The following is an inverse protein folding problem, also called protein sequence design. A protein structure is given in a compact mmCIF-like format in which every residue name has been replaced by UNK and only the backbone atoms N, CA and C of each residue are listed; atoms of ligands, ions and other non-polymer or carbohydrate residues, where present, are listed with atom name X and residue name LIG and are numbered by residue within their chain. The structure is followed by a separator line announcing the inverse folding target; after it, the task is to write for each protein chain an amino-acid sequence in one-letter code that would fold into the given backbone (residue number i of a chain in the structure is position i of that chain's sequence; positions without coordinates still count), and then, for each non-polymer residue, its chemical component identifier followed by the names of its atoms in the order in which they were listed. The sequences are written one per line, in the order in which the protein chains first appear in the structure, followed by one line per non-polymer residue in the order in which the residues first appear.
data_IF_022398723349
#
_entry.id   IF_022398723349
#
_cell.length_a   1.000
_cell.length_b   1.000
_cell.length_c   1.000
_cell.angle_alpha   90.00
_cell.angle_beta   90.00
_cell.angle_gamma   90.00
#
_symmetry.space_group_name_H-M   'P 1'
#
loop_
_entity.id
_entity.type
_entity.pdbx_description
1 polymer ?
#
# COMPACT_ATOMS: atom_id res chain seq x y z
N UNK A 1 18.14 27.94 -9.68
CA UNK A 1 16.48 27.27 -8.65
C UNK A 1 15.75 26.33 -9.77
N UNK A 2 16.11 25.05 -9.54
CA UNK A 2 15.09 23.70 -10.19
C UNK A 2 15.15 22.68 -9.29
N UNK A 3 14.28 22.57 -8.35
CA UNK A 3 13.87 21.96 -6.88
C UNK A 3 13.69 20.96 -7.96
N UNK A 4 13.92 19.75 -8.15
CA UNK A 4 13.50 18.32 -8.57
C UNK A 4 12.48 17.82 -7.44
N UNK A 5 11.33 18.20 -7.43
CA UNK A 5 10.58 17.18 -6.74
C UNK A 5 10.72 15.93 -7.74
N UNK A 6 10.77 15.17 -6.32
CA UNK A 6 11.07 13.21 -7.41
C UNK A 6 9.55 12.68 -7.61
N UNK A 7 8.95 13.48 -8.42
CA UNK A 7 7.75 12.96 -8.98
C UNK A 7 7.71 11.35 -9.08
N UNK A 8 6.94 10.45 -8.50
CA UNK A 8 6.83 9.15 -9.27
C UNK A 8 7.22 8.41 -9.99
N UNK A 9 8.53 7.72 -9.93
CA UNK A 9 9.13 6.46 -10.46
C UNK A 9 8.79 6.82 -12.13
N UNK A 10 9.55 7.07 -12.53
CA UNK A 10 8.74 6.36 -14.58
C UNK A 10 8.60 4.99 -14.57
N UNK A 11 7.24 5.10 -14.78
CA UNK A 11 6.97 3.20 -15.49
C UNK A 11 8.08 3.74 -16.82
N UNK A 12 8.79 3.07 -16.76
CA UNK A 12 9.58 2.65 -18.18
C UNK A 12 8.44 1.97 -18.62
N UNK A 13 8.64 2.83 -20.04
CA UNK A 13 7.53 1.74 -20.98
C UNK A 13 8.62 1.27 -21.96
N UNK A 14 8.51 -0.51 -22.03
CA UNK A 14 9.18 -1.13 -22.89
C UNK A 14 8.23 -1.92 -23.90
N UNK A 15 7.78 -1.74 -24.99
CA UNK A 15 6.62 -3.07 -25.43
C UNK A 15 6.62 -4.25 -25.77
N UNK A 16 6.76 -5.36 -25.68
CA UNK A 16 6.53 -6.92 -25.98
C UNK A 16 5.35 -7.42 -25.39
N UNK A 17 4.62 -8.02 -26.54
CA UNK A 17 4.07 -8.83 -26.73
C UNK A 17 3.07 -9.34 -25.85
N UNK A 18 1.58 -9.66 -26.19
CA UNK A 18 0.41 -10.61 -25.65
C UNK A 18 0.67 -12.11 -25.42
N UNK A 19 0.97 -12.53 -24.16
CA UNK A 19 0.67 -13.51 -23.56
C UNK A 19 -0.12 -13.42 -22.58
N UNK A 20 -1.55 -14.15 -22.26
CA UNK A 20 -2.59 -14.48 -21.38
C UNK A 20 -2.19 -14.41 -19.74
N UNK A 21 -3.05 -13.43 -19.60
CA UNK A 21 -3.66 -13.69 -18.00
C UNK A 21 -3.20 -14.23 -16.75
N UNK A 22 -1.79 -13.80 -16.82
CA UNK A 22 -1.07 -14.01 -15.48
C UNK A 22 -1.78 -12.92 -14.85
N UNK A 23 -2.14 -12.55 -13.78
CA UNK A 23 -2.66 -11.55 -12.55
C UNK A 23 -1.43 -12.12 -11.77
N UNK A 24 -0.07 -11.44 -12.26
CA UNK A 24 0.91 -11.31 -11.22
C UNK A 24 0.69 -10.67 -10.04
N UNK A 25 -0.20 -10.72 -8.86
CA UNK A 25 0.12 -9.98 -7.68
C UNK A 25 1.53 -9.66 -7.57
N UNK A 26 1.87 -8.03 -8.21
CA UNK A 26 2.66 -7.20 -7.90
C UNK A 26 2.97 -7.14 -6.13
N UNK A 27 3.47 -8.07 -5.64
CA UNK A 27 4.01 -7.73 -4.05
C UNK A 27 5.24 -6.30 -4.14
N UNK A 28 4.81 -5.38 -3.15
CA UNK A 28 5.85 -4.93 -3.70
C UNK A 28 7.63 -4.73 -2.98
N UNK A 29 8.40 -5.23 -3.69
CA UNK A 29 9.78 -5.68 -3.12
C UNK A 29 10.63 -4.58 -2.48
N UNK A 30 11.28 -5.24 -1.08
CA UNK A 30 11.52 -4.42 -0.37
C UNK A 30 12.75 -3.66 -0.52
N UNK A 31 12.65 -2.03 -0.06
CA UNK A 31 13.37 -1.21 -0.60
C UNK A 31 14.96 -1.00 0.32
N UNK A 32 15.88 -1.30 -0.13
CA UNK A 32 17.12 -1.62 0.75
C UNK A 32 17.12 -0.13 1.44
N UNK A 33 17.69 -0.62 2.31
CA UNK A 33 18.14 0.31 3.54
C UNK A 33 16.75 1.54 4.35
N UNK A 34 15.70 0.98 3.88
CA UNK A 34 13.89 1.30 4.48
C UNK A 34 13.72 0.40 5.11
N UNK A 35 14.26 0.07 6.33
CA UNK A 35 13.13 -1.40 7.61
C UNK A 35 11.37 -0.55 7.51
N UNK A 36 11.63 0.86 8.16
CA UNK A 36 10.14 1.07 8.25
C UNK A 36 9.09 1.18 7.30
N UNK A 37 9.82 1.52 6.47
CA UNK A 37 8.92 1.81 4.92
C UNK A 37 8.36 0.60 4.46
N UNK A 38 9.56 -0.34 4.14
CA UNK A 38 9.37 -1.89 4.07
C UNK A 38 8.16 -2.75 5.08
N UNK A 39 8.00 -1.97 6.25
CA UNK A 39 7.59 -2.58 7.11
C UNK A 39 5.59 -2.03 6.94
N UNK A 40 5.65 -0.86 6.19
CA UNK A 40 4.04 -0.03 6.57
C UNK A 40 4.37 -1.02 4.86
N UNK A 41 4.84 -0.62 3.84
CA UNK A 41 4.32 -1.43 2.72
C UNK A 41 3.91 -2.91 2.70
N UNK A 42 4.54 -3.80 3.89
CA UNK A 42 4.09 -5.21 3.30
C UNK A 42 2.95 -5.11 4.18
N UNK A 43 2.63 -4.00 5.13
CA UNK A 43 1.22 -4.39 5.80
C UNK A 43 -0.31 -3.75 4.72
N UNK A 44 0.21 -2.75 4.04
CA UNK A 44 -0.82 -2.33 3.12
C UNK A 44 -1.26 -3.62 2.14
N UNK A 45 0.29 -4.25 1.17
CA UNK A 45 0.55 -5.53 0.42
C UNK A 45 -1.08 -6.58 1.51
N UNK A 46 -0.62 -6.79 2.41
CA UNK A 46 -1.21 -7.84 3.41
C UNK A 46 -2.64 -7.24 3.73
N UNK A 47 -2.77 -6.30 3.43
CA UNK A 47 -4.43 -5.10 3.40
C UNK A 47 -5.43 -6.48 2.27
N UNK A 48 -4.56 -5.21 1.35
CA UNK A 48 -4.97 -5.81 -0.20
C UNK A 48 -5.46 -7.17 -0.60
N UNK A 49 -4.47 -8.07 0.28
CA UNK A 49 -4.69 -9.28 -0.51
C UNK A 49 -6.16 -9.97 0.61
N UNK A 50 -6.16 -9.19 1.64
CA UNK A 50 -7.37 -9.73 2.77
C UNK A 50 -8.53 -9.35 2.02
N UNK A 51 -8.74 -8.14 1.34
CA UNK A 51 -9.88 -6.74 0.92
C UNK A 51 -9.93 -7.72 -0.27
N UNK A 52 -8.92 -8.33 -1.10
CA UNK A 52 -9.49 -9.30 -2.95
C UNK A 52 -9.78 -10.36 -2.25
N UNK A 53 -9.04 -11.20 -1.37
CA UNK A 53 -10.08 -12.67 -1.05
C UNK A 53 -11.23 -12.13 -0.55
N UNK A 54 -11.51 -11.41 0.27
CA UNK A 54 -13.08 -11.02 0.91
C UNK A 54 -13.65 -10.82 0.05
N UNK A 55 -13.77 -9.74 -1.11
CA UNK A 55 -14.22 -9.86 -2.45
C UNK A 55 -14.46 -11.02 -3.08
N UNK A 56 -13.48 -11.82 -3.66
CA UNK A 56 -13.63 -13.13 -4.47
C UNK A 56 -14.78 -13.79 -3.89
N UNK A 57 -14.61 -14.46 -2.44
CA UNK A 57 -15.39 -15.07 -1.30
C UNK A 57 -16.74 -14.22 -1.63
N UNK A 58 -17.23 -13.12 -2.10
CA UNK A 58 -18.47 -12.57 -0.91
C UNK A 58 -18.89 -11.83 0.01
N UNK A 59 -17.85 -12.72 0.64
CA UNK A 59 -17.31 -12.22 2.41
C UNK A 59 -17.38 -10.62 2.71
N UNK A 60 -16.60 -9.87 1.76
CA UNK A 60 -16.59 -8.35 1.75
C UNK A 60 -17.70 -7.96 0.40
N UNK A 61 -18.75 -6.88 0.71
CA UNK A 61 -19.36 -6.12 -0.79
C UNK A 61 -18.33 -5.00 -1.28
N UNK A 62 -18.55 -4.72 -2.49
CA UNK A 62 -17.55 -3.97 -3.55
C UNK A 62 -17.75 -2.40 -2.83
N UNK A 63 -19.07 -2.13 -1.76
CA UNK A 63 -18.88 -0.58 -1.25
C UNK A 63 -17.95 -0.52 0.06
N UNK A 64 -17.98 -1.78 0.81
CA UNK A 64 -16.70 -2.27 1.69
C UNK A 64 -15.06 -2.14 1.76
N UNK A 65 -15.17 -2.81 0.21
CA UNK A 65 -13.77 -2.71 -0.26
C UNK A 65 -13.03 -1.28 -0.46
N UNK A 66 -14.12 -0.65 -1.40
CA UNK A 66 -13.74 0.83 -1.51
C UNK A 66 -13.75 1.88 -0.55
N UNK A 67 -14.27 1.33 0.73
CA UNK A 67 -14.36 2.17 2.12
C UNK A 67 -12.72 1.75 2.57
N UNK A 68 -12.30 0.65 2.70
CA UNK A 68 -11.18 -0.16 3.30
C UNK A 68 -9.58 0.48 2.21
N UNK A 69 -9.85 0.14 1.20
CA UNK A 69 -8.95 0.56 -0.27
C UNK A 69 -8.97 2.54 0.37
N UNK A 70 -9.79 2.93 0.35
CA UNK A 70 -9.98 4.75 0.33
C UNK A 70 -9.11 4.80 1.66
N UNK A 71 -8.75 3.99 2.69
CA UNK A 71 -8.10 4.42 4.15
C UNK A 71 -6.74 3.72 4.03
N UNK A 72 -6.59 2.43 3.22
CA UNK A 72 -5.26 2.16 2.71
C UNK A 72 -4.61 3.54 1.91
N UNK A 73 -5.08 3.83 0.94
CA UNK A 73 -4.44 4.77 0.02
C UNK A 73 -3.80 6.50 0.95
N UNK A 74 -5.52 6.64 2.23
CA UNK A 74 -4.86 7.76 2.89
C UNK A 74 -3.45 7.10 3.47
N UNK A 75 -3.48 6.24 4.26
CA UNK A 75 -2.21 5.41 4.93
C UNK A 75 -0.96 5.82 3.76
N UNK A 76 -0.74 5.42 2.68
CA UNK A 76 0.36 5.33 1.81
C UNK A 76 0.43 6.42 1.12
N UNK A 77 -0.46 7.53 0.97
CA UNK A 77 -0.57 9.18 0.88
C UNK A 77 0.11 9.35 2.36
N UNK A 78 0.01 8.87 3.08
CA UNK A 78 0.58 9.25 4.55
C UNK A 78 2.03 9.48 4.51
N UNK A 79 2.44 8.12 4.43
CA UNK A 79 3.79 7.42 4.19
C UNK A 79 4.75 8.06 3.40
N UNK A 80 3.93 8.65 2.12
CA UNK A 80 4.93 9.34 1.51
C UNK A 80 5.40 10.80 1.59
N UNK A 81 4.31 11.50 2.03
CA UNK A 81 4.35 12.91 2.69
C UNK A 81 5.41 12.62 3.83
N UNK A 82 5.25 11.78 4.47
CA UNK A 82 6.55 11.78 5.99
C UNK A 82 7.72 10.91 5.18
N UNK A 83 7.72 10.18 4.37
CA UNK A 83 8.97 10.22 3.93
C UNK A 83 9.69 11.36 2.69
N UNK A 84 8.99 11.88 1.93
CA UNK A 84 9.84 12.98 1.63
C UNK A 84 9.97 14.52 2.13
N UNK A 85 9.26 14.38 3.61
CA UNK A 85 10.17 15.14 4.64
C UNK A 85 11.35 14.64 5.21
N UNK A 86 11.79 13.21 5.11
CA UNK A 86 12.93 12.71 6.30
C UNK A 86 13.89 11.59 5.05
N UNK A 87 13.87 12.44 4.00
CA UNK A 87 14.82 12.26 2.66
C UNK A 87 14.66 10.50 2.31
N UNK A 88 13.56 10.15 2.60
CA UNK A 88 13.17 8.86 1.80
C UNK A 88 13.00 8.03 2.84
N UNK A 89 12.85 8.21 4.27
CA UNK A 89 12.93 7.71 5.56
C UNK A 89 11.72 7.89 6.71
N UNK A 90 11.00 6.52 7.27
CA UNK A 90 10.48 7.37 8.33
C UNK A 90 10.82 7.00 9.54
N UNK A 91 10.73 7.89 10.59
CA UNK A 91 10.88 8.04 11.96
C UNK A 91 10.07 7.32 12.72
N UNK A 92 10.17 6.77 13.58
CA UNK A 92 10.08 5.85 14.54
C UNK A 92 8.38 5.75 14.86
N UNK A 93 8.61 7.34 14.91
CA UNK A 93 7.03 8.14 15.47
C UNK A 93 6.03 7.92 14.50
N UNK A 94 6.25 8.10 13.61
CA UNK A 94 5.59 8.34 11.82
C UNK A 94 4.97 6.77 11.70
N UNK A 95 6.41 5.83 11.49
CA UNK A 95 5.64 4.10 11.45
C UNK A 95 4.99 3.98 12.44
N UNK A 96 5.34 4.16 13.74
CA UNK A 96 4.08 3.87 15.08
C UNK A 96 2.72 4.27 14.64
N UNK A 97 2.85 5.55 14.05
CA UNK A 97 1.09 5.95 13.25
C UNK A 97 0.60 5.29 12.67
N UNK A 98 1.57 5.45 11.31
CA UNK A 98 1.22 4.57 10.35
C UNK A 98 0.22 3.30 10.98
N UNK A 99 1.48 2.53 11.59
CA UNK A 99 1.31 1.40 11.90
C UNK A 99 -0.33 0.81 12.75
N UNK A 100 -0.34 1.97 13.64
CA UNK A 100 -1.49 2.21 14.57
C UNK A 100 -3.23 2.70 13.58
N UNK A 101 -2.61 2.90 12.54
CA UNK A 101 -3.88 3.20 11.31
C UNK A 101 -4.30 2.21 10.77
N UNK A 102 -3.49 1.75 10.21
CA UNK A 102 -3.08 0.07 9.52
C UNK A 102 -3.64 -0.89 10.61
N UNK A 103 -3.57 -1.31 12.01
CA UNK A 103 -3.81 -2.10 12.24
C UNK A 103 -5.46 -1.62 12.81
N UNK A 104 -6.15 -0.57 12.95
CA UNK A 104 -7.90 -0.10 12.63
C UNK A 104 -8.43 -0.50 11.89
N UNK A 105 -7.69 -0.36 10.14
CA UNK A 105 -8.25 -0.81 9.20
C UNK A 105 -8.14 -2.85 8.77
N UNK A 106 -7.25 -3.08 9.22
CA UNK A 106 -6.71 -4.30 9.54
C UNK A 106 -8.11 -5.30 9.91
N UNK A 107 -7.97 -4.25 11.64
CA UNK A 107 -9.19 -5.11 12.60
C UNK A 107 -10.68 -4.81 11.72
N UNK A 108 -11.21 -3.65 11.03
CA UNK A 108 -12.39 -3.61 10.35
C UNK A 108 -12.08 -4.52 9.11
N UNK A 109 -11.26 -5.08 8.15
CA UNK A 109 -11.75 -5.84 7.03
C UNK A 109 -12.11 -7.18 7.89
N UNK A 110 -11.26 -7.68 9.04
CA UNK A 110 -10.98 -8.99 9.58
C UNK A 110 -12.87 -8.88 9.99
N UNK A 111 -13.68 -7.81 10.85
CA UNK A 111 -14.60 -8.11 11.00
C UNK A 111 -15.66 -8.40 9.86
N UNK A 112 -15.67 -7.81 8.96
CA UNK A 112 -16.20 -7.92 7.84
C UNK A 112 -16.61 -9.16 6.70
N UNK A 113 -15.41 -9.80 7.63
CA UNK A 113 -15.62 -11.62 6.97
C UNK A 113 -16.59 -12.50 7.40
N UNK A 114 -17.59 -12.17 8.09
CA UNK A 114 -18.71 -12.41 9.03
C UNK A 114 -19.11 -14.16 8.69
#
# INVERSE_FOLDING_TARGET
MTTIAHRILLRALAPTLLLAGLATAHAAEPVPGHPRVNEVNQRLDNQQRRIDAGVASGAITPMQAARDEKRDAAIAQRASVDEARHGGHLTAAQARRLNRAENRNSRAIRRQKH
#
